data_IF_799823401153
#
_entry.id   IF_799823401153
#
_cell.length_a   1.000
_cell.length_b   1.000
_cell.length_c   1.000
_cell.angle_alpha   90.00
_cell.angle_beta   90.00
_cell.angle_gamma   90.00
#
_symmetry.space_group_name_H-M   'P 1'
#
loop_
_entity.id
_entity.type
_entity.pdbx_description
1 polymer ?
#
# COMPACT_ATOMS: atom_id res chain seq x y z
N UNK A 1 8.95 -23.47 -24.82
CA UNK A 1 7.76 -23.17 -23.63
C UNK A 1 8.43 -22.45 -22.53
N UNK A 2 8.63 -20.87 -23.47
CA UNK A 2 8.40 -19.61 -22.75
C UNK A 2 7.60 -19.26 -21.89
N UNK A 3 7.46 -18.82 -20.37
CA UNK A 3 7.41 -17.69 -19.97
C UNK A 3 6.09 -17.80 -18.93
N UNK A 4 6.08 -18.83 -18.55
CA UNK A 4 5.06 -19.02 -17.13
C UNK A 4 5.95 -18.71 -15.90
N UNK A 5 6.74 -17.38 -15.88
CA UNK A 5 7.11 -17.09 -14.67
C UNK A 5 5.61 -16.27 -14.19
N UNK A 6 5.95 -16.42 -12.67
CA UNK A 6 4.37 -15.55 -12.23
C UNK A 6 5.11 -13.89 -11.91
N UNK A 7 3.73 -13.12 -12.41
CA UNK A 7 4.20 -11.62 -12.07
C UNK A 7 2.83 -10.96 -11.30
N UNK A 8 2.73 -10.13 -10.54
CA UNK A 8 2.02 -9.31 -9.71
C UNK A 8 2.52 -7.87 -9.66
N UNK A 9 1.64 -7.15 -9.70
CA UNK A 9 1.48 -5.39 -10.49
C UNK A 9 1.60 -5.29 -8.74
N UNK A 10 2.37 -4.03 -8.27
CA UNK A 10 2.52 -3.52 -6.65
C UNK A 10 1.40 -2.16 -7.16
N UNK A 11 0.23 -2.33 -5.54
CA UNK A 11 -0.33 -1.59 -5.35
C UNK A 11 -0.09 -0.19 -4.84
N UNK A 12 1.41 -0.21 -4.39
CA UNK A 12 1.67 1.43 -4.13
C UNK A 12 3.02 1.10 -4.67
N UNK A 13 3.50 2.31 -4.68
CA UNK A 13 5.19 2.68 -4.47
C UNK A 13 5.96 1.91 -3.31
N UNK A 14 5.66 2.09 -2.51
CA UNK A 14 6.22 1.26 -1.20
C UNK A 14 6.54 -0.56 -1.54
N UNK A 15 5.29 -1.26 -2.28
CA UNK A 15 4.90 -2.33 -2.08
C UNK A 15 5.91 -3.07 -3.16
N UNK A 16 7.23 -2.65 -3.53
CA UNK A 16 7.85 -3.58 -4.83
C UNK A 16 8.44 -4.63 -3.89
N UNK A 17 9.10 -4.91 -2.74
CA UNK A 17 10.07 -5.93 -1.65
C UNK A 17 8.75 -6.87 -1.73
N UNK A 18 7.47 -6.65 -0.92
CA UNK A 18 6.50 -7.64 -0.37
C UNK A 18 6.31 -8.06 -1.93
N UNK A 19 6.19 -7.35 -2.88
CA UNK A 19 5.44 -8.31 -3.95
C UNK A 19 6.40 -8.71 -5.00
N UNK A 20 7.75 -8.40 -4.97
CA UNK A 20 8.29 -9.22 -5.33
C UNK A 20 8.38 -10.51 -4.48
N UNK A 21 8.83 -10.57 -3.27
CA UNK A 21 8.94 -11.20 -2.44
C UNK A 21 7.59 -12.17 -2.67
N UNK A 22 6.32 -11.69 -2.82
CA UNK A 22 5.11 -12.96 -3.53
C UNK A 22 5.14 -13.45 -4.84
N UNK A 23 5.84 -12.67 -6.08
CA UNK A 23 6.52 -13.36 -7.11
C UNK A 23 7.08 -14.44 -6.76
N UNK A 24 8.18 -14.82 -6.03
CA UNK A 24 9.10 -15.89 -5.56
C UNK A 24 8.36 -16.67 -5.00
N UNK A 25 7.77 -16.49 -4.04
CA UNK A 25 7.01 -17.28 -3.35
C UNK A 25 5.71 -18.22 -4.62
N UNK A 26 5.04 -17.48 -5.28
CA UNK A 26 4.57 -17.76 -5.91
C UNK A 26 4.89 -19.14 -7.07
N UNK A 27 6.24 -18.44 -7.76
CA UNK A 27 7.06 -19.72 -8.11
C UNK A 27 7.64 -20.95 -7.62
N UNK A 28 7.78 -20.46 -6.18
CA UNK A 28 7.90 -22.01 -5.85
C UNK A 28 6.24 -22.89 -5.29
N UNK A 29 5.02 -22.16 -5.61
CA UNK A 29 4.11 -23.17 -5.92
C UNK A 29 2.90 -22.42 -4.46
N UNK A 30 3.28 -21.35 -3.71
CA UNK A 30 2.84 -20.85 -2.58
C UNK A 30 1.80 -19.68 -2.92
N UNK A 31 0.79 -18.93 -3.10
CA UNK A 31 0.39 -17.65 -2.93
C UNK A 31 0.39 -17.07 -1.53
N UNK A 32 0.96 -16.17 -1.03
CA UNK A 32 0.85 -15.23 0.11
C UNK A 32 0.52 -13.71 -0.24
N UNK A 33 -0.75 -13.25 0.02
CA UNK A 33 -1.61 -12.26 0.61
C UNK A 33 -0.90 -11.39 0.55
N UNK A 34 -0.46 -10.40 -0.24
CA UNK A 34 0.07 -9.10 -0.05
C UNK A 34 0.29 -8.14 1.22
N UNK A 35 -0.89 -8.18 1.88
CA UNK A 35 -1.09 -7.24 3.36
C UNK A 35 -0.26 -8.14 4.29
N UNK A 36 0.06 -9.06 4.24
CA UNK A 36 0.68 -10.50 5.21
C UNK A 36 1.96 -9.85 5.05
N UNK A 37 2.57 -10.12 3.69
CA UNK A 37 3.99 -9.97 3.38
C UNK A 37 4.55 -8.18 3.72
N UNK A 38 3.35 -7.28 4.01
CA UNK A 38 3.72 -5.89 4.03
C UNK A 38 4.18 -6.06 5.58
N UNK A 39 3.43 -6.64 6.69
CA UNK A 39 3.41 -6.66 7.91
C UNK A 39 4.91 -7.48 7.93
N UNK A 40 4.80 -8.58 7.32
CA UNK A 40 6.18 -9.16 7.35
C UNK A 40 7.70 -8.07 7.15
N UNK A 41 7.28 -7.33 6.26
CA UNK A 41 8.64 -6.97 5.66
C UNK A 41 8.31 -4.94 6.82
N UNK A 42 7.61 -4.93 7.66
CA UNK A 42 7.69 -3.85 8.63
C UNK A 42 8.00 -2.45 7.41
N UNK A 43 7.28 -2.39 6.73
CA UNK A 43 7.13 -0.96 5.43
C UNK A 43 6.97 0.35 6.50
N UNK A 44 8.50 0.61 6.29
CA UNK A 44 7.80 2.23 6.74
C UNK A 44 7.76 3.19 6.05
N UNK A 45 8.38 4.44 6.23
CA UNK A 45 7.31 6.11 5.57
C UNK A 45 8.12 6.33 4.55
N UNK A 46 9.24 5.39 4.40
CA UNK A 46 9.76 5.39 3.22
C UNK A 46 10.25 4.38 2.54
N UNK A 47 9.00 3.61 2.22
CA UNK A 47 9.08 2.21 1.83
C UNK A 47 9.71 0.95 2.77
N UNK A 48 10.36 0.29 1.70
CA UNK A 48 10.75 -1.51 2.37
C UNK A 48 12.23 -1.89 2.46
N UNK A 49 13.28 -2.21 3.38
CA UNK A 49 14.31 -2.14 3.45
C UNK A 49 14.92 -3.25 2.60
N UNK A 50 15.90 -3.16 2.49
CA UNK A 50 16.39 -4.85 2.33
C UNK A 50 16.27 -6.00 3.32
N UNK A 51 16.68 -5.40 4.10
CA UNK A 51 16.50 -5.83 5.98
C UNK A 51 15.09 -6.57 6.00
N UNK A 52 13.94 -5.64 6.07
CA UNK A 52 12.54 -5.91 5.86
C UNK A 52 12.11 -6.92 4.94
N UNK A 53 12.86 -7.06 4.04
CA UNK A 53 12.33 -8.05 2.73
C UNK A 53 12.77 -8.82 3.24
N UNK A 54 14.14 -9.13 3.49
CA UNK A 54 15.05 -10.56 3.91
C UNK A 54 14.39 -10.94 5.38
N UNK A 55 13.92 -10.79 6.18
CA UNK A 55 12.84 -10.99 7.62
C UNK A 55 11.34 -11.34 6.97
N UNK A 56 11.37 -11.27 6.10
CA UNK A 56 9.89 -11.49 5.63
C UNK A 56 10.19 -13.20 5.44
N UNK A 57 11.38 -12.70 4.23
CA UNK A 57 11.66 -13.80 3.59
C UNK A 57 11.53 -15.55 4.69
N UNK A 58 12.16 -14.80 5.75
CA UNK A 58 12.71 -16.16 6.74
C UNK A 58 11.45 -16.25 6.96
N UNK A 59 10.45 -15.29 7.44
CA UNK A 59 9.74 -16.07 8.33
C UNK A 59 8.54 -16.52 7.77
N UNK A 60 8.35 -16.81 6.27
CA UNK A 60 8.05 -17.98 5.47
C UNK A 60 8.42 -18.84 4.82
N UNK A 61 9.68 -19.05 5.20
CA UNK A 61 10.72 -20.13 5.36
C UNK A 61 11.57 -19.96 3.86
N UNK A 62 12.29 -18.79 3.42
CA UNK A 62 13.31 -19.38 2.89
C UNK A 62 14.54 -19.19 3.67
N UNK A 63 15.62 -19.27 3.06
CA UNK A 63 17.39 -18.79 4.15
C UNK A 63 17.64 -17.96 2.90
N UNK A 64 17.74 -16.52 3.39
CA UNK A 64 18.35 -14.98 2.77
C UNK A 64 18.97 -14.18 3.10
N UNK A 65 20.03 -14.23 1.97
CA UNK A 65 21.17 -13.35 2.38
C UNK A 65 21.72 -12.36 0.98
N UNK A 66 22.13 -11.38 1.40
CA UNK A 66 21.88 -10.02 1.05
C UNK A 66 23.58 -9.57 0.92
N UNK A 67 23.90 -9.61 -0.51
CA UNK A 67 25.14 -9.43 -1.05
C UNK A 67 25.49 -8.39 -2.13
N UNK A 68 26.58 -7.59 -1.69
CA UNK A 68 27.24 -6.84 -3.02
C UNK A 68 28.01 -7.75 -3.86
N UNK A 69 27.63 -7.82 -5.45
CA UNK A 69 28.18 -9.05 -5.92
C UNK A 69 28.56 -7.89 -7.40
N UNK A 70 29.83 -8.37 -8.32
CA UNK A 70 29.78 -8.09 -9.67
C UNK A 70 28.88 -9.12 -10.59
N UNK A 71 28.45 -8.64 -11.68
CA UNK A 71 27.52 -9.55 -12.67
C UNK A 71 27.63 -11.27 -12.87
N UNK A 72 29.28 -11.21 -12.75
CA UNK A 72 29.50 -12.66 -12.95
C UNK A 72 29.29 -13.15 -11.78
N UNK A 73 29.24 -13.34 -11.09
CA UNK A 73 28.62 -13.39 -9.46
C UNK A 73 27.51 -13.98 -9.46
N UNK A 74 26.34 -12.52 -9.85
CA UNK A 74 25.45 -12.86 -10.52
C UNK A 74 24.66 -13.62 -10.93
N UNK A 75 25.69 -13.98 -12.34
CA UNK A 75 24.95 -15.04 -13.25
C UNK A 75 25.34 -16.45 -13.27
N UNK A 76 26.55 -16.58 -12.37
CA UNK A 76 27.18 -18.12 -11.92
C UNK A 76 26.75 -18.78 -10.93
N UNK A 77 26.91 -17.71 -9.47
CA UNK A 77 26.81 -18.63 -8.08
C UNK A 77 25.46 -18.03 -7.48
N UNK A 78 24.30 -17.23 -8.29
CA UNK A 78 23.66 -17.17 -7.69
C UNK A 78 22.40 -17.97 -8.33
N UNK A 79 21.26 -18.41 -6.95
CA UNK A 79 20.39 -19.02 -7.09
C UNK A 79 19.34 -18.16 -7.42
N UNK A 80 18.35 -18.57 -8.94
CA UNK A 80 17.53 -17.95 -9.39
C UNK A 80 16.43 -18.64 -8.94
N UNK A 81 15.10 -17.83 -9.09
CA UNK A 81 15.23 -16.20 -9.05
C UNK A 81 15.15 -15.51 -7.47
N UNK A 82 15.85 -14.24 -7.95
CA UNK A 82 16.46 -13.83 -6.77
C UNK A 82 15.85 -11.81 -6.64
N UNK A 83 16.13 -11.19 -5.80
CA UNK A 83 15.78 -9.89 -5.65
C UNK A 83 16.89 -8.98 -5.72
N UNK A 84 16.53 -7.77 -6.30
CA UNK A 84 18.26 -6.98 -7.09
C UNK A 84 17.31 -5.64 -6.40
N UNK A 85 18.34 -4.81 -5.92
CA UNK A 85 18.31 -3.45 -5.91
C UNK A 85 17.98 -2.87 -7.35
N UNK A 86 16.89 -2.22 -7.60
CA UNK A 86 17.01 -1.95 -8.78
C UNK A 86 17.00 0.62 -8.86
N UNK A 87 17.84 1.19 -9.48
CA UNK A 87 18.04 2.44 -9.73
C UNK A 87 17.85 2.60 -8.43
N UNK A 88 18.25 2.30 -7.70
CA UNK A 88 18.69 2.76 -5.91
C UNK A 88 17.78 2.78 -5.09
N UNK A 89 16.13 2.71 -5.39
CA UNK A 89 14.81 2.88 -4.84
C UNK A 89 14.00 2.23 -5.19
N UNK A 90 14.09 0.93 -5.85
CA UNK A 90 13.32 -0.02 -6.15
C UNK A 90 13.67 -1.17 -5.90
N UNK A 91 12.83 -2.76 -5.73
CA UNK A 91 13.37 -3.77 -6.24
C UNK A 91 12.50 -4.67 -6.65
N UNK A 92 13.29 -5.63 -7.38
CA UNK A 92 12.29 -6.08 -8.91
C UNK A 92 13.18 -7.58 -8.66
N UNK A 93 12.44 -8.61 -9.23
CA UNK A 93 13.23 -9.83 -9.29
C UNK A 93 13.91 -10.14 -10.75
N UNK A 94 15.38 -10.91 -10.63
CA UNK A 94 15.60 -11.75 -11.94
C UNK A 94 15.62 -12.70 -11.87
N UNK A 95 14.66 -13.47 -12.89
CA UNK A 95 14.43 -15.31 -12.99
C UNK A 95 15.17 -15.52 -13.78
N UNK A 96 15.65 -15.12 -14.80
CA UNK A 96 16.77 -16.09 -15.69
C UNK A 96 17.86 -15.03 -16.33
N UNK A 97 18.70 -15.54 -16.34
CA UNK A 97 20.55 -15.08 -17.07
C UNK A 97 20.79 -15.97 -18.22
N UNK A 98 20.67 -15.05 -19.34
CA UNK A 98 21.76 -15.42 -20.34
C UNK A 98 22.74 -15.28 -21.03
N UNK A 99 23.27 -15.48 -21.82
CA UNK A 99 25.18 -14.41 -21.66
C UNK A 99 24.76 -13.35 -22.88
N UNK A 100 23.15 -12.98 -23.33
CA UNK A 100 22.88 -11.58 -23.91
C UNK A 100 22.25 -11.21 -23.07
N UNK A 101 21.32 -11.78 -22.56
CA UNK A 101 20.30 -11.04 -21.67
C UNK A 101 20.04 -11.11 -20.76
N UNK A 102 19.10 -10.00 -19.89
CA UNK A 102 18.85 -10.10 -18.35
C UNK A 102 16.88 -10.22 -18.23
N UNK A 103 16.14 -11.20 -18.00
CA UNK A 103 15.15 -11.24 -17.46
C UNK A 103 14.68 -11.22 -16.32
N UNK A 104 14.11 -9.70 -16.31
CA UNK A 104 13.17 -9.14 -14.64
C UNK A 104 11.72 -9.13 -14.97
N UNK A 105 11.30 -9.10 -13.53
CA UNK A 105 9.99 -9.50 -13.42
C UNK A 105 9.88 -7.95 -12.38
N UNK A 106 9.67 -6.69 -12.79
CA UNK A 106 9.12 -5.38 -12.12
C UNK A 106 8.00 -5.11 -11.92
N UNK A 107 7.97 -5.52 -10.79
CA UNK A 107 6.38 -5.13 -10.22
C UNK A 107 5.93 -3.99 -10.69
N UNK A 108 6.26 -2.86 -10.91
CA UNK A 108 6.05 -1.35 -11.43
C UNK A 108 5.49 -1.33 -12.67
N UNK A 109 6.30 -2.70 -13.03
CA UNK A 109 5.62 -2.39 -14.61
C UNK A 109 5.21 -3.68 -15.23
N UNK A 110 6.29 -4.53 -15.50
CA UNK A 110 5.74 -6.08 -16.10
C UNK A 110 7.32 -6.44 -16.61
N UNK A 111 7.43 -7.63 -16.99
CA UNK A 111 8.08 -8.52 -17.41
C UNK A 111 9.33 -8.34 -18.24
N UNK A 112 10.57 -7.72 -18.20
CA UNK A 112 11.22 -7.33 -18.89
C UNK A 112 12.11 -8.47 -19.62
N UNK A 113 12.62 -7.96 -20.63
CA UNK A 113 14.06 -8.75 -21.28
C UNK A 113 15.08 -7.40 -21.50
N UNK A 114 15.94 -7.57 -21.30
CA UNK A 114 16.90 -6.21 -21.26
C UNK A 114 18.46 -6.74 -21.54
N UNK A 115 19.30 -6.40 -22.66
CA UNK A 115 20.35 -6.19 -22.14
C UNK A 115 21.40 -6.17 -21.32
N UNK A 116 22.32 -7.04 -21.93
CA UNK A 116 23.40 -6.65 -20.29
C UNK A 116 24.11 -5.29 -20.50
N UNK A 117 23.91 -4.61 -20.53
CA UNK A 117 24.44 -3.25 -20.54
C UNK A 117 23.30 -2.71 -19.73
N UNK A 118 22.38 -2.43 -20.51
CA UNK A 118 20.82 -1.68 -19.97
C UNK A 118 20.58 -2.42 -17.98
N UNK A 119 20.77 -3.43 -18.10
CA UNK A 119 20.66 -3.99 -16.43
C UNK A 119 21.50 -3.50 -15.87
N UNK A 120 22.96 -3.45 -16.40
CA UNK A 120 23.86 -2.95 -15.57
C UNK A 120 23.69 -1.39 -14.66
N UNK A 121 23.29 -1.13 -15.92
CA UNK A 121 23.21 0.86 -15.78
C UNK A 121 22.26 1.03 -14.66
N UNK A 122 21.03 -0.23 -14.77
CA UNK A 122 20.36 0.02 -13.67
C UNK A 122 20.45 -0.52 -12.14
N UNK A 123 21.07 -1.52 -11.90
CA UNK A 123 21.47 -2.34 -10.84
C UNK A 123 22.80 -2.17 -10.64
N UNK A 124 23.66 -1.49 -11.38
CA UNK A 124 24.92 -1.41 -10.22
C UNK A 124 24.54 0.08 -9.43
N UNK A 125 25.61 -0.13 -8.08
CA UNK A 125 24.46 0.77 -6.86
C UNK A 125 26.34 1.66 -6.69
N UNK A 126 27.68 1.07 -6.87
CA UNK A 126 29.11 1.55 -6.50
C UNK A 126 29.89 0.49 -7.36
N UNK A 127 31.08 0.76 -7.17
CA UNK A 127 32.23 -0.23 -7.46
C UNK A 127 33.10 -0.16 -6.45
N UNK A 128 33.89 -1.64 -6.29
CA UNK A 128 34.41 -1.95 -5.40
C UNK A 128 35.46 -2.37 -6.21
N UNK A 129 36.73 -2.76 -5.91
CA UNK A 129 38.44 -2.77 -6.39
C UNK A 129 37.99 -2.08 -8.03
N UNK A 130 37.79 -1.24 -8.41
CA UNK A 130 37.34 -0.68 -9.57
C UNK A 130 36.02 -1.91 -10.34
N UNK A 131 35.55 -2.83 -9.59
CA UNK A 131 35.05 -3.65 -10.57
C UNK A 131 33.28 -2.75 -9.96
N UNK A 132 32.30 -3.19 -11.18
CA UNK A 132 30.82 -2.77 -11.02
C UNK A 132 29.96 -3.76 -9.92
N UNK A 133 29.67 -3.19 -9.04
CA UNK A 133 28.62 -4.32 -8.22
C UNK A 133 27.33 -3.35 -7.62
N UNK A 134 26.59 -4.56 -7.68
CA UNK A 134 25.24 -4.44 -7.58
C UNK A 134 24.80 -5.25 -5.85
N UNK A 135 23.49 -4.64 -5.48
CA UNK A 135 22.87 -5.58 -4.28
C UNK A 135 21.65 -6.41 -5.06
N UNK A 136 22.20 -7.72 -4.49
CA UNK A 136 21.17 -8.81 -4.44
C UNK A 136 20.77 -9.63 -3.35
N UNK A 137 19.50 -10.09 -3.06
CA UNK A 137 18.96 -10.73 -1.92
C UNK A 137 18.35 -12.07 -2.78
N UNK A 138 19.47 -13.26 -2.85
CA UNK A 138 19.33 -14.52 -2.85
C UNK A 138 18.72 -15.20 -1.67
N UNK A 139 17.66 -15.81 -2.08
CA UNK A 139 16.72 -16.54 -1.48
C UNK A 139 16.80 -17.87 -1.91
N UNK A 140 17.07 -18.46 -1.02
CA UNK A 140 16.94 -20.51 -1.20
C UNK A 140 15.46 -21.19 -0.29
N UNK A 141 14.62 -22.09 -0.96
CA UNK A 141 13.68 -22.13 0.14
C UNK A 141 14.40 -23.76 0.56
N UNK A 142 13.69 -23.14 1.79
CA UNK A 142 13.71 -24.33 2.87
C UNK A 142 12.47 -25.16 2.78
N UNK A 143 12.53 -26.55 3.05
CA UNK A 143 11.28 -27.14 3.65
C UNK A 143 10.11 -27.17 4.38
N UNK A 144 10.75 -26.23 5.28
CA UNK A 144 9.64 -25.53 5.92
C UNK A 144 8.83 -24.40 5.48
N UNK A 145 9.22 -23.88 4.27
CA UNK A 145 8.50 -22.86 3.30
C UNK A 145 7.01 -23.94 2.98
N UNK A 146 6.90 -24.97 2.85
CA UNK A 146 6.04 -26.06 2.37
C UNK A 146 5.21 -26.74 3.37
N UNK A 147 5.87 -26.50 4.29
CA UNK A 147 5.44 -26.45 5.21
C UNK A 147 4.29 -25.82 6.30
N UNK A 148 4.82 -25.02 6.29
CA UNK A 148 4.20 -23.28 6.78
C UNK A 148 2.76 -23.28 6.12
N UNK A 149 1.78 -22.92 6.58
CA UNK A 149 0.69 -22.74 6.49
C UNK A 149 -0.11 -21.77 7.36
N UNK A 150 -0.04 -20.59 6.67
CA UNK A 150 -0.35 -19.34 7.37
C UNK A 150 -2.40 -19.36 6.61
N UNK A 151 -2.66 -19.08 7.95
CA UNK A 151 -4.35 -19.56 7.75
C UNK A 151 -4.81 -18.07 6.68
N UNK A 152 -4.96 -18.28 5.67
CA UNK A 152 -5.57 -17.20 4.32
C UNK A 152 -6.63 -16.71 4.29
N UNK A 153 -7.12 -17.85 5.31
CA UNK A 153 -8.95 -17.48 5.28
C UNK A 153 -9.59 -16.41 6.44
N UNK A 154 -8.51 -16.06 7.20
CA UNK A 154 -9.03 -14.78 8.03
C UNK A 154 -9.06 -13.84 7.87
N UNK A 155 -8.80 -13.67 6.19
CA UNK A 155 -8.03 -11.87 6.01
C UNK A 155 -8.58 -11.66 4.70
N UNK A 156 -10.20 -11.34 4.76
CA UNK A 156 -10.19 -10.42 3.57
C UNK A 156 -9.98 -9.19 3.92
N UNK A 157 -9.03 -8.55 2.92
CA UNK A 157 -8.30 -7.12 3.29
C UNK A 157 -9.52 -6.12 3.16
N UNK A 158 -10.89 -6.33 2.47
CA UNK A 158 -11.76 -5.01 2.94
C UNK A 158 -12.56 -5.48 4.07
N UNK A 159 -12.55 -6.01 5.05
CA UNK A 159 -13.17 -5.97 6.41
C UNK A 159 -12.00 -5.62 7.74
N UNK A 160 -11.13 -6.14 7.20
CA UNK A 160 -9.76 -5.75 8.57
C UNK A 160 -9.87 -4.14 7.91
N UNK A 161 -9.99 -3.32 7.06
CA UNK A 161 -9.67 -2.01 7.13
C UNK A 161 -10.92 -1.21 7.79
N UNK A 162 -11.91 -1.88 7.62
CA UNK A 162 -13.00 -1.67 8.33
C UNK A 162 -13.36 -1.95 9.62
N UNK A 163 -12.83 -2.66 10.05
CA UNK A 163 -13.00 -3.30 11.55
C UNK A 163 -12.08 -2.48 12.36
N UNK A 164 -11.10 -2.24 11.68
CA UNK A 164 -9.40 -1.08 12.11
C UNK A 164 -10.59 0.23 12.34
N UNK A 165 -11.20 0.60 11.24
CA UNK A 165 -11.46 1.84 11.61
C UNK A 165 -13.08 2.29 12.97
N UNK A 166 -13.73 1.37 12.61
CA UNK A 166 -14.86 1.28 13.82
C UNK A 166 -13.99 1.27 14.84
N UNK A 167 -13.34 0.06 15.22
CA UNK A 167 -12.32 0.01 16.46
C UNK A 167 -11.70 1.27 16.94
N UNK A 168 -11.20 1.94 16.08
CA UNK A 168 -10.57 3.41 16.71
C UNK A 168 -11.44 4.30 16.42
N UNK A 169 -12.87 4.15 15.69
CA UNK A 169 -13.51 5.05 15.84
C UNK A 169 -14.24 5.28 17.36
N UNK A 170 -14.62 3.71 17.60
CA UNK A 170 -15.34 3.48 18.82
C UNK A 170 -14.51 3.80 20.33
N UNK A 171 -13.44 4.28 19.85
CA UNK A 171 -12.02 5.20 20.95
C UNK A 171 -12.76 6.32 21.38
N UNK A 172 -13.55 7.18 20.70
CA UNK A 172 -14.46 8.39 20.76
C UNK A 172 -15.47 8.48 20.69
N UNK A 173 -16.48 7.75 20.47
CA UNK A 173 -18.03 7.21 20.67
C UNK A 173 -18.36 8.60 21.62
N UNK A 174 -17.70 9.01 22.44
CA UNK A 174 -18.73 9.98 23.28
C UNK A 174 -18.68 11.79 22.31
N UNK A 175 -17.16 11.92 21.53
CA UNK A 175 -17.23 12.63 20.52
C UNK A 175 -17.67 12.52 18.99
N UNK A 176 -18.05 11.37 18.66
CA UNK A 176 -18.57 11.12 17.57
C UNK A 176 -20.35 11.36 18.14
N UNK A 177 -20.86 11.05 19.44
CA UNK A 177 -22.04 11.18 19.43
C UNK A 177 -22.59 12.78 19.72
N UNK A 178 -21.85 13.33 20.27
CA UNK A 178 -21.76 14.82 20.39
C UNK A 178 -21.52 15.56 19.21
N UNK A 179 -20.93 15.00 17.53
CA UNK A 179 -21.22 15.17 16.04
C UNK A 179 -22.45 15.88 16.47
N UNK A 180 -23.19 13.41 16.38
CA UNK A 180 -23.99 13.06 15.75
C UNK A 180 -25.28 14.20 16.45
N UNK A 181 -25.03 14.80 17.85
CA UNK A 181 -26.37 15.34 18.09
C UNK A 181 -26.41 17.16 18.00
N UNK A 182 -25.17 17.31 17.81
CA UNK A 182 -24.85 18.59 17.25
C UNK A 182 -25.45 18.95 15.86
N UNK A 183 -25.07 18.31 14.51
CA UNK A 183 -25.43 18.06 13.47
C UNK A 183 -27.26 17.59 13.03
N UNK A 184 -27.67 17.04 14.32
CA UNK A 184 -29.23 16.46 14.33
C UNK A 184 -29.86 18.00 15.09
N UNK A 185 -29.02 18.78 15.94
CA UNK A 185 -30.20 19.76 16.35
C UNK A 185 -29.53 20.69 15.30
N UNK A 186 -28.61 21.37 14.94
CA UNK A 186 -28.49 22.20 13.59
C UNK A 186 -29.59 22.26 12.31
N UNK A 187 -29.71 20.31 12.35
CA UNK A 187 -30.79 20.12 10.80
C UNK A 187 -32.05 20.49 11.55
N UNK A 188 -33.02 20.42 12.69
CA UNK A 188 -33.92 20.93 13.32
C UNK A 188 -34.13 22.35 13.07
N UNK A 189 -33.06 23.10 13.61
CA UNK A 189 -33.31 24.63 13.57
C UNK A 189 -32.76 25.15 11.92
N UNK A 190 -32.40 24.28 10.83
CA UNK A 190 -32.74 25.43 10.16
C UNK A 190 -34.04 24.39 9.05
N UNK A 191 -34.35 23.91 9.66
CA UNK A 191 -36.41 23.31 9.32
C UNK A 191 -37.58 24.25 8.99
N UNK A 192 -36.76 24.85 10.45
CA UNK A 192 -37.63 25.90 10.80
C UNK A 192 -37.13 27.74 10.00
N UNK A 193 -36.30 27.69 9.62
CA UNK A 193 -36.42 29.01 8.92
C UNK A 193 -36.73 28.98 7.91
N UNK A 194 -37.39 28.14 6.71
CA UNK A 194 -38.32 28.39 5.59
C UNK A 194 -39.85 28.72 6.35
N UNK A 195 -40.25 28.11 7.26
CA UNK A 195 -41.66 28.57 8.19
C UNK A 195 -41.59 30.04 8.89
N UNK A 196 -40.39 30.25 9.37
CA UNK A 196 -40.05 31.32 9.90
C UNK A 196 -40.42 32.62 8.77
N UNK A 197 -39.49 32.37 6.96
CA UNK A 197 -39.79 33.04 6.07
C UNK A 197 -40.88 33.10 5.55
N UNK A 198 -41.81 32.08 5.58
CA UNK A 198 -43.17 32.37 4.93
C UNK A 198 -44.13 33.14 5.89
N UNK A 199 -43.73 33.21 7.45
CA UNK A 199 -44.35 34.01 7.58
C UNK A 199 -44.28 35.16 7.88
N UNK A 200 -43.11 35.80 7.48
CA UNK A 200 -42.76 37.32 6.99
C UNK A 200 -43.74 37.59 5.97
N UNK A 201 -43.60 36.95 4.99
CA UNK A 201 -44.97 37.32 3.33
C UNK A 201 -46.12 36.84 3.81
N UNK A 202 -46.69 36.39 4.71
CA UNK A 202 -48.20 35.58 4.17
C UNK A 202 -48.58 36.70 5.71
N UNK A 203 -47.77 37.18 6.95
CA UNK A 203 -48.61 37.55 7.86
C UNK A 203 -47.76 39.51 7.64
N UNK A 204 -47.04 39.07 7.90
CA UNK A 204 -46.13 40.73 7.84
C UNK A 204 -45.99 41.61 7.10
N UNK A 205 -45.97 41.20 5.56
CA UNK A 205 -46.28 42.01 4.44
C UNK A 205 -47.87 42.15 4.51
N UNK A 206 -48.28 40.48 4.38
CA UNK A 206 -49.88 40.96 3.53
C UNK A 206 -50.76 41.93 4.65
N UNK A 207 -50.58 42.13 6.04
CA UNK A 207 -51.00 42.72 7.03
C UNK A 207 -50.25 44.37 7.01
N UNK A 208 -49.01 44.65 6.69
CA UNK A 208 -48.42 45.70 6.29
C UNK A 208 -47.78 46.31 7.74
N UNK A 209 -47.51 44.93 8.65
CA UNK A 209 -47.09 44.90 10.04
C UNK A 209 -45.47 45.43 10.08
N UNK A 210 -45.01 45.82 9.90
CA UNK A 210 -43.40 45.83 10.22
C UNK A 210 -42.43 45.35 11.35
N UNK A 211 -43.61 45.91 13.01
CA UNK A 211 -42.88 45.53 14.07
C UNK A 211 -42.79 43.97 14.23
N UNK A 212 -43.75 43.20 13.35
CA UNK A 212 -43.72 41.70 13.48
C UNK A 212 -42.59 41.02 12.24
N UNK A 213 -42.20 42.02 10.92
CA UNK A 213 -41.32 41.77 10.11
C UNK A 213 -40.03 42.01 11.28
N UNK A 214 -39.83 42.52 12.00
CA UNK A 214 -38.36 42.78 12.72
C UNK A 214 -38.29 42.14 13.84
N UNK A 215 -39.32 41.87 13.98
CA UNK A 215 -38.96 40.57 15.51
C UNK A 215 -39.19 39.50 14.86
N UNK A 216 -39.66 38.82 13.72
CA UNK A 216 -38.89 37.71 13.20
C UNK A 216 -37.03 37.47 12.58
N UNK A 217 -37.31 38.69 11.80
CA UNK A 217 -36.14 38.79 11.29
C UNK A 217 -35.01 38.70 12.60
N UNK A 218 -34.95 39.43 13.44
CA UNK A 218 -34.01 39.06 15.12
C UNK A 218 -34.33 37.87 15.24
N UNK A 219 -35.14 37.05 15.30
CA UNK A 219 -35.33 35.59 15.36
C UNK A 219 -34.46 34.94 14.83
N UNK A 220 -34.45 35.19 13.55
CA UNK A 220 -33.72 34.58 12.60
C UNK A 220 -32.39 35.13 12.69
N UNK A 221 -32.04 35.94 12.98
CA UNK A 221 -30.48 36.01 13.29
C UNK A 221 -29.47 35.17 14.49
N UNK A 222 -31.01 35.22 15.71
CA UNK A 222 -30.88 34.51 16.74
C UNK A 222 -29.92 33.09 16.33
N UNK A 223 -31.16 32.56 15.58
CA UNK A 223 -31.02 30.84 15.31
C UNK A 223 -30.26 30.79 14.24
N UNK A 224 -29.31 32.24 13.50
CA UNK A 224 -28.40 31.87 12.59
C UNK A 224 -27.27 31.95 13.66
N UNK A 225 -26.57 32.71 14.59
CA UNK A 225 -25.62 32.66 15.03
C UNK A 225 -25.06 31.48 16.48
#
# INVERSE_FOLDING_TARGET
MADRFPIYKQLDTKDCGPTCLRIIARYYGKDYPLALLREFCNIGKEGVSLLGISNAAEKIGFNSIALKVTFDILKDNITLPCIVHWKQNHFVVVYKITDKYVYVADPGTTKQKLKKEEFLKNWVSTKTQDQPVGVVLALDVLPEFYEKTFDVRKESETRRGFNYLVKHLAKYKLLLAQLLIGVLFSTILQLIFPFLTQSIVDTGIANKDLNFVYLVLVGQIIIFL
#
